data_IF_130775678988
#
_entry.id   IF_130775678988
#
_cell.length_a   1.000
_cell.length_b   1.000
_cell.length_c   1.000
_cell.angle_alpha   90.00
_cell.angle_beta   90.00
_cell.angle_gamma   90.00
#
_symmetry.space_group_name_H-M   'P 1'
#
loop_
_entity.id
_entity.type
_entity.pdbx_description
1 polymer ?
#
# COMPACT_ATOMS: atom_id res chain seq x y z
N UNK A 1 14.43 97.89 1.98
CA UNK A 1 15.36 97.91 2.93
C UNK A 1 14.96 95.98 2.65
N UNK A 2 16.05 94.99 1.95
CA UNK A 2 15.36 93.81 1.91
C UNK A 2 16.58 93.27 3.40
N UNK A 3 15.80 92.74 4.37
CA UNK A 3 16.35 92.38 5.45
C UNK A 3 16.46 90.22 4.78
N UNK A 4 17.83 89.85 5.36
CA UNK A 4 17.84 88.52 5.26
C UNK A 4 18.03 88.05 6.35
N UNK A 5 17.15 86.93 6.58
CA UNK A 5 17.72 85.70 7.70
C UNK A 5 19.09 85.74 7.81
N UNK A 6 20.05 85.78 8.73
CA UNK A 6 20.71 84.89 9.13
C UNK A 6 21.52 83.86 10.46
N UNK A 7 22.63 83.77 10.32
CA UNK A 7 22.40 83.19 12.38
C UNK A 7 24.07 83.88 12.62
N UNK A 8 24.30 83.82 13.76
CA UNK A 8 25.76 84.71 14.49
C UNK A 8 26.53 83.72 14.73
N UNK A 9 27.68 83.64 13.71
CA UNK A 9 28.75 82.68 13.74
C UNK A 9 29.95 82.63 15.08
N UNK A 10 29.05 83.53 16.28
CA UNK A 10 29.65 83.37 17.99
C UNK A 10 28.73 82.61 18.96
N UNK A 11 27.58 82.94 18.35
CA UNK A 11 26.40 82.53 19.67
C UNK A 11 25.23 81.68 18.97
N UNK A 12 25.30 81.86 17.79
CA UNK A 12 24.24 80.71 16.98
C UNK A 12 23.80 81.15 16.95
N UNK A 13 22.77 82.43 17.60
CA UNK A 13 21.23 82.90 17.91
C UNK A 13 20.79 83.52 16.11
N UNK A 14 19.60 83.17 15.76
CA UNK A 14 19.30 83.82 14.62
C UNK A 14 18.62 85.01 14.66
N UNK A 15 19.20 86.18 13.71
CA UNK A 15 19.54 87.19 13.14
C UNK A 15 18.37 87.49 11.99
N UNK A 16 18.33 88.80 12.07
CA UNK A 16 17.74 89.40 10.96
C UNK A 16 18.65 90.66 10.52
N UNK A 17 19.39 90.55 9.46
CA UNK A 17 20.50 91.71 9.16
C UNK A 17 19.95 92.47 7.66
N UNK A 18 20.36 93.55 7.53
CA UNK A 18 20.34 94.03 6.59
C UNK A 18 21.23 94.07 5.45
N UNK A 19 20.97 93.59 4.48
CA UNK A 19 22.30 92.70 3.61
C UNK A 19 23.11 94.64 2.52
N UNK A 20 22.29 95.35 2.82
CA UNK A 20 22.86 96.60 2.49
C UNK A 20 24.51 96.87 3.37
N UNK A 21 24.24 96.69 4.53
CA UNK A 21 25.85 97.05 4.93
C UNK A 21 26.58 95.89 5.19
N UNK A 22 27.66 96.67 5.57
CA UNK A 22 29.22 95.41 5.33
C UNK A 22 29.18 95.02 6.68
N UNK A 23 28.93 95.21 7.75
CA UNK A 23 29.20 94.94 9.24
C UNK A 23 27.68 95.21 9.87
N UNK A 24 27.67 94.20 11.16
CA UNK A 24 26.53 93.93 11.92
C UNK A 24 26.52 94.06 13.19
N UNK A 25 26.34 94.05 14.23
CA UNK A 25 26.60 93.91 15.75
C UNK A 25 25.78 92.83 16.27
N UNK A 26 25.58 91.67 16.83
CA UNK A 26 24.77 91.00 17.00
C UNK A 26 23.97 91.41 18.46
N UNK A 27 22.27 91.52 18.17
CA UNK A 27 21.38 92.30 19.74
C UNK A 27 22.28 90.93 20.98
N UNK A 28 22.34 89.73 20.43
CA UNK A 28 22.33 88.18 21.64
C UNK A 28 24.32 88.66 22.20
N UNK A 29 24.82 88.65 21.71
CA UNK A 29 26.25 88.64 22.08
C UNK A 29 27.25 89.91 22.21
N UNK A 30 26.74 91.08 21.25
CA UNK A 30 27.53 91.99 21.16
C UNK A 30 28.42 92.71 20.07
N UNK A 31 28.98 90.91 19.63
CA UNK A 31 30.49 90.48 18.34
C UNK A 31 29.52 90.95 17.37
N UNK A 32 30.47 91.98 17.10
CA UNK A 32 30.57 93.00 15.40
C UNK A 32 30.93 91.47 14.42
N UNK A 33 29.92 91.48 13.50
CA UNK A 33 30.63 90.22 12.09
C UNK A 33 30.39 91.21 10.85
N UNK A 34 30.60 90.41 10.05
CA UNK A 34 30.85 91.07 8.44
C UNK A 34 29.73 90.02 7.87
N UNK A 35 28.26 91.06 7.33
CA UNK A 35 26.94 90.57 7.24
C UNK A 35 26.92 89.23 6.47
N UNK A 36 28.18 89.56 5.76
CA UNK A 36 27.91 88.23 4.13
C UNK A 36 28.41 87.00 4.60
N UNK A 37 29.48 87.15 5.42
CA UNK A 37 30.19 85.68 6.57
C UNK A 37 28.88 85.36 7.19
N UNK A 38 27.97 85.87 7.97
CA UNK A 38 26.65 85.31 8.68
C UNK A 38 25.23 84.85 7.99
N UNK A 39 25.00 85.39 6.55
CA UNK A 39 24.09 84.85 5.16
C UNK A 39 24.73 83.52 5.50
N UNK A 40 26.06 83.54 4.67
CA UNK A 40 26.57 81.92 4.02
C UNK A 40 26.32 80.99 5.03
N UNK A 41 26.49 80.90 6.14
CA UNK A 41 26.69 79.92 7.68
C UNK A 41 24.73 79.67 7.36
N UNK A 42 24.25 80.34 7.57
CA UNK A 42 22.95 80.03 7.41
C UNK A 42 22.37 78.92 6.86
N UNK A 43 23.14 78.59 5.20
CA UNK A 43 22.58 78.10 4.02
C UNK A 43 23.22 76.91 4.33
N UNK A 44 23.65 75.81 5.45
CA UNK A 44 24.68 74.61 5.52
C UNK A 44 23.56 73.98 5.42
N UNK A 45 22.22 73.37 3.93
CA UNK A 45 22.30 72.17 3.80
C UNK A 45 23.06 71.18 3.54
N UNK A 46 23.28 69.82 4.59
CA UNK A 46 24.09 68.76 4.67
C UNK A 46 23.06 67.76 3.12
N UNK A 47 23.55 68.07 1.85
CA UNK A 47 23.03 67.01 0.98
C UNK A 47 23.87 65.79 0.71
N UNK A 48 23.52 64.37 1.70
CA UNK A 48 24.44 63.52 1.58
C UNK A 48 24.10 62.82 0.42
N UNK A 49 25.25 62.79 -0.82
CA UNK A 49 24.97 61.85 -2.03
C UNK A 49 24.94 60.63 -2.12
N UNK A 50 24.28 59.50 -1.89
CA UNK A 50 24.73 57.98 -1.32
C UNK A 50 24.76 57.16 -2.87
N UNK A 51 25.85 57.19 -3.27
CA UNK A 51 26.16 57.07 -5.15
C UNK A 51 25.48 55.40 -4.76
N UNK A 52 25.49 54.22 -3.81
CA UNK A 52 25.07 53.16 -3.92
C UNK A 52 24.73 52.94 -2.55
N UNK A 53 23.51 52.96 -2.06
CA UNK A 53 23.04 52.22 -0.98
C UNK A 53 22.93 50.65 -1.37
N UNK A 54 23.43 49.57 -0.89
CA UNK A 54 22.52 48.32 -0.45
C UNK A 54 21.74 48.12 0.57
N UNK A 55 20.34 48.08 0.05
CA UNK A 55 19.42 48.20 1.25
C UNK A 55 19.13 46.59 1.10
N UNK A 56 19.76 45.45 2.09
CA UNK A 56 19.52 44.40 2.30
C UNK A 56 17.81 44.49 2.84
N UNK A 57 16.62 44.24 2.17
CA UNK A 57 15.24 44.14 3.52
C UNK A 57 15.55 42.46 3.77
N UNK A 58 15.67 41.69 4.74
CA UNK A 58 15.32 40.56 5.20
C UNK A 58 14.06 40.83 5.85
N UNK A 59 13.18 40.59 4.84
CA UNK A 59 11.81 39.86 5.15
C UNK A 59 11.68 38.42 5.24
N UNK A 60 11.72 38.28 6.47
CA UNK A 60 11.36 36.42 7.13
C UNK A 60 10.20 35.98 6.16
N UNK A 61 9.35 36.62 5.33
CA UNK A 61 8.33 36.14 4.70
C UNK A 61 8.25 36.35 3.04
N UNK A 62 9.96 36.49 2.50
CA UNK A 62 10.37 36.56 1.44
C UNK A 62 9.96 35.27 0.48
N UNK A 63 9.75 35.13 -0.93
CA UNK A 63 9.78 33.96 -1.78
C UNK A 63 10.62 33.02 -1.78
N UNK A 64 11.95 33.51 -1.40
CA UNK A 64 13.50 32.76 -1.12
C UNK A 64 13.68 32.26 -0.41
N UNK A 65 13.04 32.45 1.25
CA UNK A 65 13.18 32.38 2.03
C UNK A 65 12.20 30.71 2.34
N UNK A 66 10.78 30.81 1.89
CA UNK A 66 9.89 30.12 1.69
C UNK A 66 10.12 28.72 1.04
N UNK A 67 10.62 29.20 -0.54
CA UNK A 67 11.46 27.80 -1.23
C UNK A 67 12.57 27.47 -0.92
N UNK A 68 13.39 28.19 -0.16
CA UNK A 68 14.57 27.40 0.74
C UNK A 68 13.88 26.40 1.93
N UNK A 69 13.05 27.15 2.64
CA UNK A 69 12.39 26.56 3.69
C UNK A 69 11.55 25.15 3.54
N UNK A 70 11.27 25.04 1.94
CA UNK A 70 9.97 23.74 1.07
C UNK A 70 10.98 22.90 0.96
N UNK A 71 11.77 23.41 0.17
CA UNK A 71 13.55 22.17 -0.36
C UNK A 71 14.17 21.75 1.05
N UNK A 72 14.43 22.42 2.30
CA UNK A 72 14.99 21.72 3.38
C UNK A 72 13.84 20.81 4.13
N UNK A 73 12.32 21.14 4.12
CA UNK A 73 11.44 20.15 4.65
C UNK A 73 11.03 19.04 3.86
N UNK A 74 11.03 19.50 2.18
CA UNK A 74 11.37 17.97 1.37
C UNK A 74 12.53 17.37 1.58
N UNK A 75 13.20 17.54 1.34
CA UNK A 75 14.60 16.85 1.22
C UNK A 75 15.85 16.28 2.62
N UNK A 76 15.16 17.01 3.30
CA UNK A 76 16.18 16.28 4.32
C UNK A 76 15.72 16.71 6.32
N UNK A 77 13.90 16.84 5.75
CA UNK A 77 13.19 16.68 7.38
C UNK A 77 12.20 15.50 6.48
N UNK A 78 12.28 15.80 5.42
CA UNK A 78 11.07 14.48 4.40
C UNK A 78 9.68 14.65 5.49
N UNK A 79 9.10 16.00 5.38
CA UNK A 79 7.74 16.78 6.00
C UNK A 79 7.48 17.36 4.59
N UNK A 80 6.91 16.05 3.73
CA UNK A 80 6.55 16.31 2.34
C UNK A 80 4.65 17.34 2.47
N UNK A 81 4.27 17.12 3.90
CA UNK A 81 3.04 18.02 3.76
C UNK A 81 3.26 19.54 4.02
N UNK A 82 4.54 19.50 4.96
CA UNK A 82 4.65 21.15 5.05
C UNK A 82 5.67 21.65 4.21
N UNK A 83 6.63 21.04 2.91
CA UNK A 83 7.38 21.68 1.85
C UNK A 83 6.06 21.57 0.68
N UNK A 84 4.86 20.94 0.81
CA UNK A 84 3.77 21.12 0.05
C UNK A 84 3.00 22.66 0.18
N UNK A 85 2.69 22.78 1.36
CA UNK A 85 1.99 24.08 2.59
C UNK A 85 3.19 25.12 1.94
N UNK A 86 4.30 25.36 1.68
CA UNK A 86 5.35 26.32 1.56
C UNK A 86 5.36 26.67 -0.33
N UNK A 87 5.38 25.50 -0.79
CA UNK A 87 5.32 25.61 -2.21
C UNK A 87 3.93 25.86 -2.67
N UNK A 88 3.01 25.46 -1.79
CA UNK A 88 1.62 25.72 -2.75
C UNK A 88 1.57 27.25 -2.08
N UNK A 89 2.05 28.07 -1.10
CA UNK A 89 2.00 29.55 -0.91
C UNK A 89 2.59 30.13 -1.18
N UNK A 90 3.72 29.73 -1.89
CA UNK A 90 4.74 30.45 -3.26
C UNK A 90 3.62 30.73 -5.11
N UNK A 91 3.52 29.88 -5.20
CA UNK A 91 2.74 29.65 -6.22
C UNK A 91 1.67 30.38 -6.12
N UNK A 92 0.59 30.85 -5.24
CA UNK A 92 -0.52 31.63 -5.00
C UNK A 92 0.01 32.89 -4.86
N UNK A 93 1.19 33.43 -4.14
CA UNK A 93 1.36 34.88 -3.58
C UNK A 93 2.23 35.02 -5.10
N UNK A 94 3.18 34.59 -5.61
CA UNK A 94 3.86 34.66 -6.65
C UNK A 94 3.72 33.75 -8.13
N UNK A 95 2.26 33.64 -8.90
CA UNK A 95 1.89 32.64 -9.63
C UNK A 95 3.00 32.85 -10.82
N UNK A 96 4.13 34.04 -10.86
CA UNK A 96 4.55 33.97 -11.79
C UNK A 96 6.32 33.34 -11.92
N UNK A 97 6.38 32.79 -10.82
CA UNK A 97 7.58 31.96 -10.14
C UNK A 97 7.28 30.84 -10.31
N UNK A 98 7.85 30.01 -11.36
CA UNK A 98 7.71 29.01 -12.07
C UNK A 98 8.33 27.93 -10.70
N UNK A 99 8.58 28.33 -9.90
CA UNK A 99 9.48 27.16 -8.78
C UNK A 99 8.55 26.63 -7.59
N UNK A 100 7.89 27.58 -7.69
CA UNK A 100 6.49 26.92 -6.61
C UNK A 100 5.62 26.12 -7.12
N UNK A 101 5.21 26.36 -8.43
CA UNK A 101 4.26 25.21 -9.41
C UNK A 101 5.58 24.18 -9.32
N UNK A 102 6.84 23.90 -9.54
CA UNK A 102 7.36 22.86 -9.82
C UNK A 102 7.72 22.04 -8.82
N UNK A 103 7.67 22.94 -7.64
CA UNK A 103 7.93 22.22 -6.41
C UNK A 103 6.47 21.22 -6.24
N UNK A 104 5.63 21.60 -6.44
CA UNK A 104 4.30 21.57 -6.03
C UNK A 104 4.34 19.58 -6.65
N UNK A 105 4.62 19.87 -8.36
CA UNK A 105 5.36 18.81 -8.98
C UNK A 105 5.84 18.08 -8.52
N UNK A 106 7.09 17.82 -7.67
CA UNK A 106 8.21 17.14 -7.44
C UNK A 106 7.54 16.31 -5.99
N UNK A 107 7.01 17.36 -5.08
CA UNK A 107 6.43 16.55 -3.77
C UNK A 107 5.60 16.01 -3.98
N UNK A 108 4.71 16.15 -4.87
CA UNK A 108 3.55 14.68 -5.56
C UNK A 108 4.28 13.95 -6.63
N UNK A 109 5.22 13.67 -6.83
CA UNK A 109 5.63 12.88 -8.30
C UNK A 109 7.03 12.51 -7.07
N UNK A 110 7.32 12.92 -5.85
CA UNK A 110 8.58 12.15 -5.09
C UNK A 110 9.60 12.61 -5.89
N UNK A 111 10.07 13.67 -6.18
CA UNK A 111 11.13 14.05 -7.17
C UNK A 111 11.44 13.33 -8.28
N UNK A 112 9.74 12.91 -9.05
CA UNK A 112 10.03 11.67 -10.09
C UNK A 112 10.36 10.91 -10.00
N UNK A 113 10.34 10.00 -8.32
CA UNK A 113 10.83 8.78 -8.47
C UNK A 113 10.00 7.66 -8.18
N UNK A 114 8.38 8.04 -8.02
CA UNK A 114 7.04 7.00 -8.15
C UNK A 114 6.89 7.13 -9.50
N UNK A 115 5.95 6.17 -9.94
CA UNK A 115 5.14 6.38 -10.99
C UNK A 115 3.60 5.86 -10.58
N UNK A 116 3.54 5.18 -9.60
CA UNK A 116 2.52 4.81 -8.82
C UNK A 116 1.42 6.34 -8.72
N UNK A 117 1.37 6.73 -9.35
CA UNK A 117 -0.06 7.89 -9.01
C UNK A 117 -1.00 8.26 -9.23
N UNK A 118 -2.13 7.91 -8.69
CA UNK A 118 -3.43 7.71 -8.89
C UNK A 118 -4.03 8.44 -10.40
N UNK A 119 -4.53 8.38 -11.08
CA UNK A 119 -5.41 9.44 -12.27
C UNK A 119 -5.58 10.64 -11.66
N UNK A 120 -6.72 10.85 -10.78
CA UNK A 120 -6.99 12.05 -10.08
C UNK A 120 -5.63 12.78 -9.56
N UNK A 121 -4.18 12.47 -9.16
CA UNK A 121 -3.36 13.42 -9.13
C UNK A 121 -2.43 13.02 -10.37
N UNK A 122 -2.53 12.89 -11.17
CA UNK A 122 -2.19 12.56 -12.81
C UNK A 122 -2.67 14.39 -12.96
N UNK A 123 -3.92 14.45 -13.15
CA UNK A 123 -4.32 15.63 -13.73
C UNK A 123 -4.19 17.04 -12.58
N UNK A 124 -3.90 16.89 -11.48
CA UNK A 124 -3.48 18.00 -10.55
C UNK A 124 -1.95 18.16 -10.91
N UNK A 125 -0.99 17.30 -11.27
CA UNK A 125 -0.13 16.95 -11.46
C UNK A 125 0.45 17.40 -12.46
N UNK A 126 -0.29 17.51 -13.92
CA UNK A 126 -0.28 18.01 -15.45
C UNK A 126 -0.93 19.88 -15.05
N UNK A 127 -1.62 20.11 -14.21
CA UNK A 127 -2.48 21.76 -13.81
C UNK A 127 -1.04 22.49 -13.28
N UNK A 128 -0.01 21.80 -11.98
CA UNK A 128 1.10 21.95 -11.96
C UNK A 128 2.21 22.12 -12.70
N UNK A 129 2.32 21.44 -14.09
CA UNK A 129 3.32 21.25 -14.88
C UNK A 129 2.89 22.18 -16.19
N UNK A 130 1.47 22.92 -16.13
CA UNK A 130 1.16 24.00 -17.24
C UNK A 130 1.36 24.99 -16.96
N UNK A 131 1.54 25.13 -15.27
CA UNK A 131 1.63 26.75 -14.56
C UNK A 131 2.88 27.05 -15.18
N UNK A 132 3.90 25.71 -14.82
CA UNK A 132 5.02 26.28 -14.58
C UNK A 132 5.43 26.34 -16.06
N UNK A 133 5.37 25.55 -17.09
CA UNK A 133 5.56 25.53 -18.58
C UNK A 133 5.29 27.41 -19.19
N UNK A 134 4.00 27.76 -18.89
CA UNK A 134 3.56 29.14 -19.13
C UNK A 134 4.78 30.23 -18.49
N UNK A 135 5.19 30.07 -16.77
CA UNK A 135 6.06 31.33 -16.75
C UNK A 135 7.59 30.62 -16.38
N UNK A 136 7.52 29.73 -16.56
CA UNK A 136 9.23 29.55 -16.55
C UNK A 136 10.00 30.06 -17.71
N UNK A 137 11.16 30.98 -17.51
CA UNK A 137 12.16 31.42 -18.48
C UNK A 137 12.98 30.51 -19.66
N UNK A 138 12.75 30.82 -20.23
CA UNK A 138 13.25 30.18 -21.78
C UNK A 138 14.73 29.44 -21.43
N UNK A 139 15.72 29.35 -20.95
CA UNK A 139 16.71 29.09 -20.60
C UNK A 139 16.78 27.73 -19.70
N UNK A 140 15.79 27.63 -18.62
CA UNK A 140 15.21 26.49 -18.03
C UNK A 140 13.90 25.64 -18.93
N UNK A 141 13.59 25.87 -19.70
CA UNK A 141 12.40 25.19 -19.65
C UNK A 141 12.48 24.09 -20.85
N UNK A 142 13.33 24.04 -21.58
CA UNK A 142 13.54 22.57 -22.51
C UNK A 142 14.06 21.97 -21.26
N UNK A 143 14.69 21.84 -20.42
CA UNK A 143 14.89 21.32 -19.17
C UNK A 143 14.01 20.60 -18.52
N UNK A 144 12.99 21.57 -18.18
CA UNK A 144 11.86 21.23 -17.09
C UNK A 144 11.17 20.21 -18.06
N UNK A 145 10.35 20.74 -18.95
CA UNK A 145 9.84 19.69 -20.19
C UNK A 145 10.71 18.35 -20.10
N UNK A 146 12.18 18.29 -20.82
CA UNK A 146 12.45 16.75 -20.49
C UNK A 146 12.12 16.17 -19.95
N UNK A 147 12.33 16.84 -18.39
CA UNK A 147 12.44 15.79 -17.09
C UNK A 147 10.77 15.77 -17.21
N UNK A 148 9.86 16.35 -17.18
CA UNK A 148 8.23 15.63 -17.40
C UNK A 148 8.22 14.93 -18.30
N UNK A 149 8.34 15.44 -19.45
CA UNK A 149 8.00 14.13 -20.66
C UNK A 149 8.54 12.82 -20.33
N UNK A 150 9.98 12.51 -19.80
CA UNK A 150 10.45 11.56 -19.75
C UNK A 150 9.71 10.66 -18.46
N UNK A 151 9.54 11.77 -17.40
CA UNK A 151 9.06 10.83 -16.17
C UNK A 151 7.48 10.42 -16.59
N UNK A 152 6.53 11.28 -17.30
CA UNK A 152 5.13 11.15 -17.87
C UNK A 152 4.85 9.94 -18.47
N UNK A 153 6.14 9.42 -19.65
CA UNK A 153 6.03 8.58 -20.04
C UNK A 153 6.04 7.09 -19.33
N UNK A 154 7.14 7.45 -18.35
CA UNK A 154 6.94 6.34 -17.30
C UNK A 154 5.69 6.15 -16.69
N UNK A 155 4.50 7.00 -16.07
CA UNK A 155 3.56 6.78 -15.45
C UNK A 155 2.08 6.39 -16.86
N UNK A 156 2.33 6.97 -17.99
CA UNK A 156 1.49 5.95 -18.63
C UNK A 156 1.94 4.76 -19.20
N UNK A 157 3.48 4.28 -18.95
CA UNK A 157 3.89 2.65 -19.44
C UNK A 157 3.17 1.96 -18.14
N UNK A 158 3.50 2.72 -16.97
CA UNK A 158 3.08 1.74 -15.90
C UNK A 158 1.26 1.79 -15.34
N UNK A 159 0.70 2.64 -16.12
CA UNK A 159 -0.78 2.51 -15.95
C UNK A 159 -1.66 1.54 -17.14
N UNK A 160 -0.82 1.74 -18.56
CA UNK A 160 -1.56 0.87 -19.54
C UNK A 160 -0.76 -0.98 -18.70
N UNK A 161 0.02 -1.04 -18.51
CA UNK A 161 0.41 -2.32 -18.29
C UNK A 161 -0.29 -2.80 -16.76
N UNK A 162 -0.59 -1.94 -15.57
CA UNK A 162 -1.13 -2.20 -14.53
C UNK A 162 -3.20 -2.46 -14.65
N UNK A 163 -3.71 -1.92 -16.35
CA UNK A 163 -4.17 -2.45 -17.04
C UNK A 163 -4.73 -3.48 -17.48
N UNK A 164 -3.81 -4.29 -18.33
CA UNK A 164 -3.70 -5.29 -18.74
C UNK A 164 -3.63 -6.05 -17.33
N UNK A 165 -2.72 -5.87 -16.76
CA UNK A 165 -2.56 -7.14 -15.42
C UNK A 165 -3.94 -6.70 -14.93
N UNK A 166 -4.92 -6.08 -14.48
CA UNK A 166 -6.08 -5.89 -14.08
C UNK A 166 -7.05 -7.04 -14.62
N UNK A 167 -6.53 -7.26 -16.23
CA UNK A 167 -7.64 -8.25 -16.91
C UNK A 167 -7.85 -9.27 -16.51
N UNK A 168 -6.16 -9.83 -16.93
CA UNK A 168 -5.39 -10.91 -16.23
C UNK A 168 -6.07 -11.12 -14.91
N UNK A 169 -5.80 -10.71 -14.08
CA UNK A 169 -6.20 -11.09 -12.80
C UNK A 169 -7.49 -11.49 -12.41
N UNK A 170 -8.45 -10.75 -12.96
CA UNK A 170 -10.00 -10.75 -13.27
C UNK A 170 -10.28 -12.16 -14.24
N UNK A 171 -9.70 -12.28 -15.22
CA UNK A 171 -9.98 -13.61 -15.56
C UNK A 171 -9.23 -14.76 -14.88
N UNK A 172 -8.20 -14.79 -14.43
CA UNK A 172 -7.78 -15.33 -13.03
C UNK A 172 -8.43 -15.90 -12.28
N UNK A 173 -9.25 -15.08 -11.38
CA UNK A 173 -10.07 -14.93 -10.41
C UNK A 173 -11.25 -16.09 -11.01
N UNK A 174 -11.92 -15.35 -11.86
CA UNK A 174 -12.73 -16.35 -12.80
C UNK A 174 -12.52 -17.60 -12.78
N UNK A 175 -11.51 -18.27 -13.45
CA UNK A 175 -11.18 -19.68 -13.46
C UNK A 175 -11.18 -19.98 -11.85
N UNK A 176 -10.18 -19.36 -11.30
CA UNK A 176 -9.69 -19.60 -9.40
C UNK A 176 -11.16 -20.29 -8.99
N UNK A 177 -12.41 -19.22 -9.06
CA UNK A 177 -13.37 -19.46 -8.58
C UNK A 177 -14.29 -20.67 -9.20
N UNK A 178 -14.32 -20.65 -10.30
CA UNK A 178 -15.33 -21.75 -10.63
C UNK A 178 -14.53 -23.35 -10.49
N UNK A 179 -12.80 -23.38 -10.48
CA UNK A 179 -12.46 -24.53 -10.54
C UNK A 179 -12.53 -25.30 -8.28
N UNK A 180 -12.57 -23.77 -7.62
CA UNK A 180 -12.96 -23.61 -6.17
C UNK A 180 -14.25 -24.18 -6.21
N UNK A 181 -15.49 -23.75 -6.92
CA UNK A 181 -16.56 -24.45 -6.89
C UNK A 181 -16.50 -25.62 -7.13
N UNK A 182 -16.40 -26.42 -8.20
CA UNK A 182 -16.16 -27.85 -8.82
C UNK A 182 -15.34 -28.75 -7.65
N UNK A 183 -14.26 -28.65 -6.74
CA UNK A 183 -13.67 -29.05 -6.08
C UNK A 183 -14.16 -29.33 -4.34
N UNK A 184 -14.85 -27.99 -4.12
CA UNK A 184 -16.27 -27.83 -3.30
C UNK A 184 -17.27 -29.16 -3.21
N UNK A 185 -17.64 -29.55 -4.45
CA UNK A 185 -18.76 -30.47 -4.74
C UNK A 185 -18.02 -31.43 -4.81
N UNK A 186 -16.31 -32.23 -5.53
CA UNK A 186 -15.63 -32.91 -5.28
C UNK A 186 -16.09 -33.80 -3.73
N UNK A 187 -15.18 -32.38 -3.17
CA UNK A 187 -15.25 -32.85 -1.35
C UNK A 187 -16.30 -33.22 -0.98
N UNK A 188 -18.01 -32.87 -1.35
CA UNK A 188 -19.17 -33.27 -1.17
C UNK A 188 -19.57 -34.46 -1.23
N UNK A 189 -19.17 -35.02 -2.37
CA UNK A 189 -19.68 -36.22 -3.10
C UNK A 189 -18.88 -37.16 -2.15
N UNK A 190 -17.05 -36.83 -1.66
CA UNK A 190 -16.68 -37.85 -1.57
C UNK A 190 -16.96 -37.91 0.02
N UNK A 191 -17.57 -36.57 0.68
CA UNK A 191 -18.28 -37.13 1.99
C UNK A 191 -19.20 -38.24 1.96
N UNK A 192 -20.08 -37.79 1.15
CA UNK A 192 -21.26 -38.92 0.96
C UNK A 192 -20.85 -40.31 0.59
N UNK A 193 -19.61 -40.40 -0.28
CA UNK A 193 -19.10 -42.15 -0.53
C UNK A 193 -18.85 -42.79 0.58
N UNK A 194 -17.78 -41.90 1.61
CA UNK A 194 -17.42 -42.17 2.75
C UNK A 194 -18.67 -42.63 3.87
N UNK A 195 -19.72 -41.60 3.76
CA UNK A 195 -21.07 -42.21 4.59
C UNK A 195 -21.28 -43.22 4.30
N UNK A 196 -21.43 -43.62 2.69
CA UNK A 196 -22.25 -44.94 2.39
C UNK A 196 -21.49 -46.17 3.14
N UNK A 197 -20.25 -46.08 2.86
CA UNK A 197 -19.07 -46.95 2.95
C UNK A 197 -19.19 -47.18 4.62
N UNK A 198 -19.44 -46.24 5.34
CA UNK A 198 -19.71 -46.57 7.09
C UNK A 198 -21.24 -47.07 6.94
N UNK A 199 -22.17 -46.87 6.88
CA UNK A 199 -23.23 -47.36 6.47
C UNK A 199 -23.40 -48.80 6.75
N UNK A 200 -22.72 -49.50 5.15
CA UNK A 200 -22.22 -50.59 4.40
C UNK A 200 -21.56 -51.41 5.34
N UNK A 201 -20.57 -50.54 5.79
CA UNK A 201 -19.42 -51.54 7.03
C UNK A 201 -20.11 -51.87 8.46
N UNK A 202 -21.36 -51.14 8.52
CA UNK A 202 -22.01 -51.23 10.02
C UNK A 202 -23.01 -51.91 9.98
N UNK A 203 -23.88 -52.29 8.39
CA UNK A 203 -24.56 -52.78 8.12
C UNK A 203 -23.85 -54.97 8.14
N UNK A 204 -22.74 -54.68 7.10
CA UNK A 204 -22.19 -55.80 7.23
C UNK A 204 -22.03 -56.69 8.75
N UNK A 205 -20.67 -55.91 9.97
CA UNK A 205 -20.84 -55.86 11.06
C UNK A 205 -22.08 -56.31 11.91
N UNK A 206 -23.17 -55.62 11.47
CA UNK A 206 -24.54 -55.99 12.62
C UNK A 206 -24.76 -56.95 11.99
N UNK A 207 -25.38 -57.76 10.77
CA UNK A 207 -25.59 -58.60 10.63
C UNK A 207 -24.52 -59.73 10.55
N UNK A 208 -23.34 -59.64 10.49
CA UNK A 208 -22.67 -60.97 10.31
C UNK A 208 -22.50 -60.80 12.26
N UNK A 209 -22.39 -60.27 12.84
CA UNK A 209 -22.77 -60.53 14.75
C UNK A 209 -24.06 -61.19 14.76
N UNK A 210 -25.10 -60.75 14.26
CA UNK A 210 -26.32 -61.46 14.60
C UNK A 210 -26.95 -63.00 13.40
N UNK A 211 -26.29 -62.76 12.93
CA UNK A 211 -26.42 -64.19 12.53
C UNK A 211 -25.39 -65.54 12.27
N UNK A 212 -23.98 -64.42 11.38
CA UNK A 212 -22.87 -65.46 11.22
C UNK A 212 -22.10 -66.05 11.85
N UNK A 213 -21.71 -65.15 13.20
CA UNK A 213 -21.16 -65.49 14.32
C UNK A 213 -21.76 -66.48 15.46
N UNK A 214 -22.99 -66.06 15.62
CA UNK A 214 -23.66 -67.33 16.27
C UNK A 214 -24.04 -68.39 15.22
N UNK A 215 -23.74 -68.54 14.32
CA UNK A 215 -23.84 -69.87 13.38
C UNK A 215 -23.09 -70.55 13.06
N UNK A 216 -21.33 -69.62 13.46
CA UNK A 216 -20.18 -70.47 13.36
C UNK A 216 -20.05 -70.79 14.61
N UNK A 217 -20.39 -70.09 15.56
CA UNK A 217 -20.62 -71.14 16.93
C UNK A 217 -21.29 -72.14 17.04
N UNK A 218 -22.08 -71.85 17.26
CA UNK A 218 -23.21 -73.62 16.66
C UNK A 218 -22.61 -74.20 16.21
N UNK A 219 -22.06 -74.11 14.99
CA UNK A 219 -21.66 -75.45 14.12
C UNK A 219 -20.07 -75.48 14.47
N UNK A 220 -19.08 -74.67 14.86
CA UNK A 220 -18.32 -75.62 15.15
C UNK A 220 -18.48 -76.38 17.54
N UNK A 221 -19.43 -75.60 17.69
CA UNK A 221 -20.15 -76.63 19.13
C UNK A 221 -20.42 -77.78 18.85
N UNK A 222 -21.27 -78.07 17.84
CA UNK A 222 -21.89 -79.10 17.21
C UNK A 222 -20.82 -80.06 16.52
N UNK A 223 -19.51 -79.54 15.71
CA UNK A 223 -18.78 -79.98 14.93
C UNK A 223 -17.67 -80.81 16.20
N UNK A 224 -17.55 -80.30 16.86
CA UNK A 224 -16.89 -80.08 18.59
C UNK A 224 -17.04 -81.71 19.27
N UNK A 225 -18.81 -81.58 19.29
CA UNK A 225 -19.89 -82.55 19.71
C UNK A 225 -20.09 -83.85 18.85
N UNK A 226 -19.75 -83.69 17.75
CA UNK A 226 -19.63 -84.88 16.67
C UNK A 226 -18.91 -85.47 16.89
N UNK A 227 -17.05 -84.80 17.18
CA UNK A 227 -15.86 -85.06 17.47
C UNK A 227 -16.37 -86.26 18.76
N UNK A 228 -16.01 -85.48 19.31
CA UNK A 228 -16.58 -86.33 20.95
C UNK A 228 -17.39 -87.48 20.71
N UNK A 229 -18.37 -87.64 20.31
CA UNK A 229 -19.30 -88.46 20.35
C UNK A 229 -18.49 -90.05 19.36
N UNK A 230 -17.83 -89.17 18.48
CA UNK A 230 -16.93 -90.49 17.42
C UNK A 230 -15.90 -90.98 18.45
N UNK A 231 -15.12 -90.55 19.22
CA UNK A 231 -14.64 -91.15 20.24
C UNK A 231 -15.10 -92.13 21.22
N UNK A 232 -16.56 -92.22 21.61
CA UNK A 232 -17.24 -92.83 22.53
C UNK A 232 -17.91 -94.36 21.88
N UNK A 233 -18.20 -94.25 20.94
CA UNK A 233 -18.88 -95.22 19.80
C UNK A 233 -18.14 -96.02 19.23
N UNK A 234 -19.01 -96.91 19.44
CA UNK A 234 -17.97 -98.75 18.56
C UNK A 234 -17.94 -98.55 17.09
N UNK A 235 -16.78 -99.09 16.37
CA UNK A 235 -16.14 -98.75 15.02
C UNK A 235 -17.05 -98.88 14.37
N UNK A 236 -18.22 -99.57 13.85
CA UNK A 236 -18.56 -99.85 12.58
C UNK A 236 -19.42 -98.94 11.84
N UNK A 237 -20.02 -97.53 12.73
CA UNK A 237 -20.84 -96.59 12.31
C UNK A 237 -19.92 -94.78 12.51
N UNK A 238 -18.82 -94.78 12.81
CA UNK A 238 -18.18 -94.13 13.18
C UNK A 238 -17.48 -92.99 12.57
N UNK A 239 -16.97 -93.64 10.95
CA UNK A 239 -16.68 -92.82 10.35
C UNK A 239 -17.50 -91.11 9.41
N UNK A 240 -18.46 -91.97 9.11
CA UNK A 240 -19.24 -90.56 8.07
C UNK A 240 -19.38 -89.37 9.56
N UNK A 241 -19.42 -89.77 11.03
CA UNK A 241 -19.85 -88.63 11.42
C UNK A 241 -18.84 -88.07 11.66
N UNK A 242 -17.25 -88.46 11.74
CA UNK A 242 -16.06 -87.66 12.27
C UNK A 242 -15.41 -86.88 10.34
N UNK A 243 -15.95 -86.89 9.60
CA UNK A 243 -15.91 -86.48 8.11
C UNK A 243 -16.81 -85.26 7.86
N UNK A 244 -17.85 -85.23 8.63
CA UNK A 244 -18.81 -84.17 8.61
C UNK A 244 -18.78 -83.19 9.48
N UNK A 245 -18.04 -83.22 10.33
CA UNK A 245 -17.43 -82.25 11.28
C UNK A 245 -15.86 -81.75 10.92
N UNK A 246 -15.18 -82.60 10.19
CA UNK A 246 -14.24 -81.69 9.37
C UNK A 246 -14.79 -80.66 8.74
N UNK A 247 -15.73 -81.06 7.53
CA UNK A 247 -15.90 -80.07 6.79
C UNK A 247 -16.54 -78.93 6.87
N UNK A 248 -17.70 -79.36 7.98
CA UNK A 248 -18.57 -78.21 8.47
C UNK A 248 -17.06 -77.20 9.03
N UNK A 249 -16.41 -77.14 9.98
CA UNK A 249 -15.21 -76.75 10.57
C UNK A 249 -14.31 -76.10 9.19
N UNK A 250 -14.19 -76.38 8.19
CA UNK A 250 -13.72 -75.99 7.22
C UNK A 250 -14.41 -74.58 6.24
N UNK A 251 -15.78 -74.89 6.39
CA UNK A 251 -16.82 -74.17 5.30
C UNK A 251 -16.35 -72.94 6.68
N UNK A 252 -16.83 -72.71 7.69
CA UNK A 252 -16.98 -71.99 8.73
C UNK A 252 -15.99 -71.03 8.65
N UNK A 253 -14.41 -71.66 8.95
CA UNK A 253 -12.95 -71.57 8.43
C UNK A 253 -12.69 -70.57 7.11
N UNK A 254 -13.12 -70.85 6.00
CA UNK A 254 -13.09 -70.51 4.59
C UNK A 254 -14.39 -68.65 4.59
N UNK A 255 -15.16 -68.89 5.15
CA UNK A 255 -16.32 -67.98 5.10
C UNK A 255 -15.78 -66.78 6.29
N UNK A 256 -14.79 -66.89 7.37
CA UNK A 256 -14.52 -66.39 8.17
C UNK A 256 -13.10 -65.19 7.61
N UNK A 257 -12.25 -65.91 6.53
CA UNK A 257 -11.18 -65.46 5.98
C UNK A 257 -11.76 -64.87 4.93
N UNK A 258 -13.09 -65.16 4.21
CA UNK A 258 -13.01 -64.04 2.98
C UNK A 258 -14.17 -62.94 3.61
N UNK A 259 -14.78 -63.07 4.58
CA UNK A 259 -15.12 -61.63 5.29
C UNK A 259 -13.99 -60.97 5.94
N UNK A 260 -13.15 -61.47 6.78
CA UNK A 260 -12.20 -60.74 7.20
C UNK A 260 -11.39 -60.18 6.29
N UNK A 261 -11.28 -60.42 4.37
CA UNK A 261 -10.47 -60.05 3.86
C UNK A 261 -11.39 -58.78 3.02
N UNK A 262 -12.45 -59.26 2.81
CA UNK A 262 -13.41 -57.88 2.17
C UNK A 262 -13.69 -56.98 3.36
N UNK A 263 -13.57 -56.96 4.77
CA UNK A 263 -13.55 -55.51 5.67
C UNK A 263 -12.56 -55.24 5.39
N UNK A 264 -10.96 -55.84 5.33
CA UNK A 264 -10.14 -55.40 4.72
C UNK A 264 -9.50 -54.15 4.28
N UNK A 265 -10.49 -55.01 2.55
CA UNK A 265 -10.96 -54.14 1.25
C UNK A 265 -11.28 -52.88 1.77
N UNK A 266 -12.37 -53.00 2.48
CA UNK A 266 -13.47 -51.51 2.73
C UNK A 266 -12.66 -50.73 3.29
N UNK A 267 -12.20 -51.09 4.43
CA UNK A 267 -11.22 -50.45 5.13
C UNK A 267 -10.21 -49.58 4.51
N UNK A 268 -9.37 -50.04 3.38
CA UNK A 268 -8.39 -49.26 2.62
C UNK A 268 -8.75 -48.16 1.83
N UNK A 269 -10.28 -48.98 0.98
CA UNK A 269 -10.80 -47.79 0.18
C UNK A 269 -11.48 -46.79 0.87
N UNK A 270 -11.51 -46.72 2.25
CA UNK A 270 -12.15 -45.90 2.65
C UNK A 270 -11.22 -45.04 3.56
N UNK A 271 -9.91 -45.39 3.57
CA UNK A 271 -8.98 -45.12 4.25
C UNK A 271 -8.17 -43.37 2.83
N UNK A 272 -8.38 -44.54 1.70
CA UNK A 272 -8.00 -43.97 0.30
C UNK A 272 -8.47 -42.62 -0.24
N UNK A 273 -10.29 -42.91 0.25
CA UNK A 273 -11.09 -41.95 0.15
C UNK A 273 -10.55 -40.69 1.18
N UNK A 274 -10.73 -40.83 2.16
CA UNK A 274 -10.19 -40.06 3.30
C UNK A 274 -9.21 -39.50 3.28
N UNK A 275 -8.19 -39.89 2.71
CA UNK A 275 -6.68 -39.42 2.01
C UNK A 275 -7.03 -38.35 0.75
N UNK A 276 -7.49 -38.59 -0.03
CA UNK A 276 -7.81 -38.22 -1.36
C UNK A 276 -9.12 -36.51 -1.08
N UNK A 277 -9.82 -36.83 -0.01
CA UNK A 277 -10.55 -36.09 0.33
C UNK A 277 -9.82 -34.85 1.41
N UNK A 278 -8.83 -34.91 2.16
CA UNK A 278 -7.82 -34.30 2.79
C UNK A 278 -7.38 -33.27 1.89
N UNK A 279 -6.63 -34.32 0.53
CA UNK A 279 -6.07 -33.32 -0.44
C UNK A 279 -6.31 -32.68 -1.02
N UNK A 280 -7.74 -32.83 -1.31
CA UNK A 280 -8.77 -31.65 -2.27
C UNK A 280 -9.36 -30.56 -1.06
N UNK A 281 -9.36 -30.64 0.43
CA UNK A 281 -9.93 -29.88 1.17
C UNK A 281 -8.15 -28.87 1.23
N UNK A 282 -6.96 -29.39 1.26
CA UNK A 282 -5.91 -28.20 1.22
C UNK A 282 -5.83 -27.63 -0.21
N UNK A 283 -6.25 -28.21 -1.11
CA UNK A 283 -6.19 -27.35 -2.18
C UNK A 283 -6.93 -26.36 -3.00
N UNK A 284 -8.16 -26.65 -2.14
CA UNK A 284 -9.01 -25.88 -1.95
C UNK A 284 -8.55 -24.40 -0.98
N UNK A 285 -7.99 -24.81 0.19
CA UNK A 285 -7.53 -23.79 1.02
C UNK A 285 -6.35 -22.38 0.61
N UNK A 286 -5.70 -23.98 -0.38
CA UNK A 286 -4.35 -22.63 -1.08
C UNK A 286 -5.32 -22.00 -2.43
N UNK A 287 -6.38 -22.28 -3.17
CA UNK A 287 -7.03 -21.68 -4.37
C UNK A 287 -8.17 -20.03 -3.63
N UNK A 288 -8.14 -20.31 -2.19
CA UNK A 288 -9.16 -19.35 -1.56
C UNK A 288 -8.05 -18.25 -1.21
N UNK A 289 -6.58 -18.68 -0.58
CA UNK A 289 -5.99 -17.77 -0.53
C UNK A 289 -4.97 -17.02 -1.78
N UNK A 290 -5.39 -17.81 -2.65
CA UNK A 290 -5.15 -17.15 -4.55
C UNK A 290 -6.18 -15.91 -4.72
N UNK A 291 -6.89 -17.00 -4.37
CA UNK A 291 -8.70 -15.94 -4.85
C UNK A 291 -8.39 -14.79 -3.80
N UNK A 292 -8.01 -14.41 -2.71
CA UNK A 292 -8.03 -13.19 -1.37
C UNK A 292 -6.46 -12.19 -2.58
N UNK A 293 -5.58 -13.06 -2.72
CA UNK A 293 -4.48 -11.99 -3.47
C UNK A 293 -4.73 -11.45 -4.62
N UNK A 294 -5.21 -12.35 -5.44
CA UNK A 294 -6.04 -11.38 -6.43
C UNK A 294 -7.34 -10.39 -6.54
N UNK A 295 -8.04 -10.70 -5.81
CA UNK A 295 -8.94 -9.57 -5.51
C UNK A 295 -8.31 -8.18 -5.01
N UNK A 296 -7.21 -8.32 -3.61
CA UNK A 296 -6.41 -7.37 -3.33
C UNK A 296 -5.75 -6.60 -4.33
N UNK A 297 -5.35 -7.52 -5.76
CA UNK A 297 -4.67 -6.66 -7.05
C UNK A 297 -5.21 -6.57 -7.62
N UNK A 298 -6.86 -6.48 -7.69
CA UNK A 298 -7.79 -5.92 -8.76
C UNK A 298 -8.15 -4.44 -7.77
N UNK A 299 -7.97 -4.78 -7.01
CA UNK A 299 -8.30 -3.39 -6.06
C UNK A 299 -7.85 -2.49 -5.97
N UNK A 300 -6.34 -2.71 -5.70
CA UNK A 300 -5.33 -1.93 -6.34
C UNK A 300 -5.30 -1.29 -7.36
N UNK A 301 -5.06 -1.93 -8.77
CA UNK A 301 -5.24 -1.36 -10.09
C UNK A 301 -6.51 -0.69 -9.84
N UNK A 302 -7.91 -1.06 -9.61
CA UNK A 302 -9.34 0.09 -9.32
C UNK A 302 -8.95 1.58 -8.82
N UNK A 303 -8.56 1.47 -7.35
CA UNK A 303 -7.68 2.69 -6.89
C UNK A 303 -6.97 3.55 -8.10
N UNK A 304 -5.93 2.69 -8.24
CA UNK A 304 -4.83 3.29 -9.16
C UNK A 304 -5.33 4.08 -10.49
N UNK A 305 -6.36 3.66 -11.00
CA UNK A 305 -6.97 3.99 -12.58
C UNK A 305 -8.59 5.11 -12.51
N UNK A 306 -9.18 5.01 -11.29
CA UNK A 306 -10.14 5.43 -11.29
C UNK A 306 -9.44 6.90 -11.55
#
# INVERSE_FOLDING_TARGET
MPLVAAKCTQCGANLQIDSTKDAAICPNCNTAFVTEKAIINYKTYYEYKIEKADVHIHDEKSIEIRLKNAEIFFKKHNKVDKAHELFHSVANDAPGDYRGWWGLVRVKTDDFGTLEISRTDVEDIKHFVNCTFNVAPADILDKLEQTWRTYNQGVYKFHSQLSLDKEQWAHQLKITEAETFNLQNTISMLAVKIKQSDLRYNNHARKCGSTTLPFIITLTAVSVLLLMAGILGKVGVLTGISIAGFVISAISFVSYFIHKHLMKKEARIKQEMEQQRKKTINTVTELFEKKDKLKRQICYAEEMLS
#
